data_IF_608091528824
#
_entry.id   IF_608091528824
#
_cell.length_a   1.000
_cell.length_b   1.000
_cell.length_c   1.000
_cell.angle_alpha   90.00
_cell.angle_beta   90.00
_cell.angle_gamma   90.00
#
_symmetry.space_group_name_H-M   'P 1'
#
loop_
_entity.id
_entity.type
_entity.pdbx_description
1 polymer ?
#
# COMPACT_ATOMS: atom_id res chain seq x y z
N UNK A 1 -2.58 11.08 -15.92
CA UNK A 1 -4.09 10.52 -15.50
C UNK A 1 -3.59 9.31 -16.62
N UNK A 2 -4.39 7.93 -15.86
CA UNK A 2 -3.82 6.52 -16.45
C UNK A 2 -4.04 4.83 -15.22
N UNK A 3 -5.24 5.66 -15.03
CA UNK A 3 -5.56 4.43 -13.87
C UNK A 3 -6.49 3.57 -14.60
N UNK A 4 -5.93 2.23 -14.37
CA UNK A 4 -6.40 0.51 -15.08
C UNK A 4 -7.24 0.34 -14.06
N UNK A 5 -8.19 -0.52 -14.60
CA UNK A 5 -9.03 -1.38 -13.92
C UNK A 5 -9.65 -2.99 -14.65
N UNK A 6 -9.10 -3.87 -14.45
CA UNK A 6 -9.74 -5.01 -15.04
C UNK A 6 -10.84 -5.79 -14.76
N UNK A 7 -11.22 -6.37 -15.76
CA UNK A 7 -12.17 -6.85 -15.88
C UNK A 7 -13.17 -7.59 -14.82
N UNK A 8 -14.82 -7.69 -14.83
CA UNK A 8 -15.13 -7.95 -13.50
C UNK A 8 -15.30 -6.99 -12.25
N UNK A 9 -14.19 -6.44 -12.16
CA UNK A 9 -14.51 -5.20 -11.30
C UNK A 9 -15.44 -4.59 -10.88
N UNK A 10 -16.15 -4.48 -9.57
CA UNK A 10 -17.37 -4.05 -9.44
C UNK A 10 -16.92 -2.67 -8.30
N UNK A 11 -16.81 -1.18 -8.80
CA UNK A 11 -16.73 -0.46 -8.11
C UNK A 11 -17.99 0.37 -7.42
N UNK A 12 -18.28 0.35 -6.55
CA UNK A 12 -19.18 1.27 -5.39
C UNK A 12 -19.58 2.83 -5.88
N UNK A 13 -19.95 3.80 -5.00
CA UNK A 13 -20.69 5.05 -5.56
C UNK A 13 -19.08 5.62 -4.28
N UNK A 14 -18.88 7.13 -5.42
CA UNK A 14 -17.76 7.83 -4.03
C UNK A 14 -17.13 7.33 -4.23
N UNK A 15 -15.69 6.77 -5.08
CA UNK A 15 -14.54 5.92 -5.44
C UNK A 15 -14.07 6.85 -6.09
N UNK A 16 -12.62 7.06 -5.34
CA UNK A 16 -11.26 8.05 -5.97
C UNK A 16 -9.83 6.90 -5.81
N UNK A 17 -9.79 7.28 -7.05
CA UNK A 17 -8.49 6.85 -7.94
C UNK A 17 -7.66 8.00 -8.25
N UNK A 18 -6.83 7.80 -7.51
CA UNK A 18 -5.59 9.06 -7.41
C UNK A 18 -4.84 7.93 -9.23
N UNK A 19 -3.93 9.14 -9.91
CA UNK A 19 -3.23 8.75 -10.92
C UNK A 19 -2.12 7.22 -11.06
N UNK A 20 -2.79 6.76 -12.09
CA UNK A 20 -1.71 5.35 -12.03
C UNK A 20 -2.23 4.58 -11.21
N UNK A 21 -3.03 4.26 -10.75
CA UNK A 21 -3.47 3.13 -9.90
C UNK A 21 -3.91 1.72 -10.72
N UNK A 22 -3.61 0.63 -10.52
CA UNK A 22 -3.68 -0.29 -10.80
C UNK A 22 -4.87 -1.63 -10.29
N UNK A 23 -5.91 -1.99 -10.79
CA UNK A 23 -6.51 -2.87 -9.99
C UNK A 23 -6.98 -4.72 -10.94
N UNK A 24 -6.55 -5.35 -10.11
CA UNK A 24 -6.92 -6.54 -10.56
C UNK A 24 -8.21 -7.29 -10.99
N UNK A 25 -8.56 -7.77 -11.95
CA UNK A 25 -10.05 -8.54 -12.41
C UNK A 25 -10.74 -8.98 -10.63
N UNK A 26 -12.25 -9.19 -11.25
CA UNK A 26 -13.30 -9.32 -10.59
C UNK A 26 -13.24 -9.32 -9.15
N UNK A 27 -12.58 -8.00 -8.88
CA UNK A 27 -12.67 -7.43 -7.05
C UNK A 27 -13.95 -6.80 -6.88
N UNK A 28 -14.45 -6.45 -5.61
CA UNK A 28 -15.31 -5.42 -5.32
C UNK A 28 -14.47 -4.41 -4.50
N UNK A 29 -14.97 -3.09 -4.79
CA UNK A 29 -14.17 -1.56 -4.49
C UNK A 29 -15.11 -1.04 -3.55
N UNK A 30 -15.70 -0.85 -2.78
CA UNK A 30 -16.70 -0.97 -1.28
C UNK A 30 -17.21 0.87 -1.90
N UNK A 31 -17.85 1.30 -1.52
CA UNK A 31 -18.10 2.70 -1.37
C UNK A 31 -17.51 3.75 -0.34
N UNK A 32 -17.20 4.77 -1.15
CA UNK A 32 -16.21 5.59 -0.28
C UNK A 32 -14.99 5.48 -0.50
N UNK A 33 -14.84 4.32 -0.59
CA UNK A 33 -13.49 4.50 -0.91
C UNK A 33 -11.99 5.04 -1.89
N UNK A 34 -11.20 5.53 -1.02
CA UNK A 34 -10.29 6.07 -1.93
C UNK A 34 -8.39 5.60 -2.05
N UNK A 35 -8.06 5.28 -3.27
CA UNK A 35 -6.78 4.87 -3.56
C UNK A 35 -5.82 5.60 -4.23
N UNK A 36 -4.69 5.91 -3.22
CA UNK A 36 -3.70 7.08 -3.36
C UNK A 36 -3.36 6.13 -4.48
N UNK A 37 -2.40 7.41 -5.48
CA UNK A 37 -1.56 7.48 -6.44
C UNK A 37 -0.73 5.96 -6.65
N UNK A 38 -0.40 5.81 -7.85
CA UNK A 38 0.45 4.36 -8.12
C UNK A 38 0.23 3.28 -7.31
N UNK A 39 -1.02 2.76 -6.72
CA UNK A 39 -1.35 1.89 -5.90
C UNK A 39 -1.59 0.69 -6.95
N UNK A 40 -1.57 -0.73 -6.66
CA UNK A 40 -1.90 -1.61 -7.15
C UNK A 40 -2.86 -2.26 -6.04
N UNK A 41 -3.81 -2.68 -6.43
CA UNK A 41 -5.26 -3.50 -5.53
C UNK A 41 -5.22 -4.96 -5.94
N UNK A 42 -4.77 -5.53 -5.36
CA UNK A 42 -4.84 -7.47 -5.57
C UNK A 42 -5.81 -8.02 -4.67
N UNK A 43 -6.64 -7.68 -3.84
CA UNK A 43 -7.80 -7.81 -3.59
C UNK A 43 -9.27 -6.88 -3.14
N UNK A 44 -10.09 -7.37 -3.21
CA UNK A 44 -11.65 -6.52 -2.74
C UNK A 44 -11.29 -5.61 -1.36
N UNK A 45 -11.67 -4.67 -1.68
CA UNK A 45 -11.49 -3.28 -0.65
C UNK A 45 -12.67 -2.81 -0.20
N UNK A 46 -12.77 -2.67 1.07
CA UNK A 46 -14.27 -2.27 1.72
C UNK A 46 -13.78 -0.76 1.55
N UNK A 47 -14.73 0.28 2.08
CA UNK A 47 -14.64 1.13 1.96
C UNK A 47 -13.19 1.97 2.98
N UNK A 48 -13.18 2.96 3.21
CA UNK A 48 -11.39 3.86 3.57
C UNK A 48 -10.57 4.30 2.80
N UNK A 49 -9.25 4.63 3.00
CA UNK A 49 -8.31 5.03 2.14
C UNK A 49 -7.14 4.15 1.90
N UNK A 50 -6.64 3.73 1.29
CA UNK A 50 -5.73 2.92 0.82
C UNK A 50 -4.55 3.37 -0.05
N UNK A 51 -3.24 2.60 0.03
CA UNK A 51 -1.80 3.31 -0.23
C UNK A 51 -0.85 1.82 -0.57
N UNK A 52 -0.37 1.79 -1.74
CA UNK A 52 0.65 0.91 -1.57
C UNK A 52 0.19 -0.14 -2.61
N UNK A 53 1.89 -0.81 -2.81
CA UNK A 53 1.78 -2.05 -4.16
C UNK A 53 2.32 -3.32 -3.05
N UNK A 54 1.26 -4.47 -2.82
CA UNK A 54 -0.11 -4.06 -2.74
C UNK A 54 -0.78 -3.31 -1.76
N UNK A 55 -1.66 -2.69 -2.13
CA UNK A 55 -2.56 -2.12 -1.75
C UNK A 55 -2.68 -2.22 0.04
N UNK A 56 -2.57 -1.16 0.88
CA UNK A 56 -3.17 -1.72 2.43
C UNK A 56 -4.04 -0.52 3.10
N UNK A 57 -4.26 -0.54 4.22
CA UNK A 57 -4.87 0.62 5.20
C UNK A 57 -3.53 1.74 4.77
N UNK A 58 -4.19 2.92 4.52
CA UNK A 58 -3.15 3.98 5.01
C UNK A 58 -2.48 4.10 5.71
N UNK A 59 -3.08 3.96 7.24
CA UNK A 59 -2.15 4.03 8.65
C UNK A 59 -0.94 2.61 8.34
N UNK A 60 -1.38 1.68 7.54
CA UNK A 60 -0.37 0.90 8.00
C UNK A 60 0.99 1.04 6.47
N UNK A 61 0.08 1.24 5.58
CA UNK A 61 1.28 2.06 4.72
C UNK A 61 2.45 2.70 5.28
N UNK A 62 1.74 3.85 5.87
CA UNK A 62 2.70 5.06 6.72
C UNK A 62 3.96 4.44 7.55
N UNK A 63 2.91 3.15 8.30
CA UNK A 63 4.42 2.67 9.73
C UNK A 63 4.90 1.62 8.59
N UNK A 64 4.76 0.80 7.11
CA UNK A 64 6.00 0.36 6.79
C UNK A 64 6.85 1.55 6.11
N UNK A 65 6.15 2.44 5.10
CA UNK A 65 7.44 3.87 4.86
C UNK A 65 8.01 3.98 5.97
N UNK A 66 7.64 4.44 7.03
CA UNK A 66 8.48 4.86 8.44
C UNK A 66 9.17 4.14 8.68
N UNK A 67 9.56 2.32 8.59
CA UNK A 67 10.20 1.60 8.77
C UNK A 67 11.12 1.46 7.58
N UNK A 68 10.62 1.82 6.92
CA UNK A 68 11.90 1.91 5.07
C UNK A 68 13.19 2.86 5.97
N UNK A 69 12.45 3.96 6.38
CA UNK A 69 12.80 5.33 6.06
C UNK A 69 13.97 4.92 7.58
N UNK A 70 13.81 4.04 8.53
CA UNK A 70 14.15 3.75 10.08
C UNK A 70 15.60 1.90 9.23
N UNK A 71 15.67 1.70 8.40
CA UNK A 71 16.40 0.67 7.98
C UNK A 71 17.97 0.25 8.15
N UNK A 72 18.16 1.61 8.03
CA UNK A 72 20.01 2.38 7.82
C UNK A 72 20.29 2.54 9.37
N UNK A 73 19.10 2.75 10.51
CA UNK A 73 19.52 3.15 11.59
C UNK A 73 19.47 1.50 12.55
N UNK A 74 18.74 0.72 11.83
CA UNK A 74 18.28 -0.37 12.48
C UNK A 74 19.50 -1.63 12.21
N UNK A 75 20.18 -0.93 10.80
CA UNK A 75 21.99 -2.05 10.46
C UNK A 75 22.73 -1.45 11.71
N UNK A 76 22.84 -0.23 11.65
CA UNK A 76 23.82 0.30 12.18
C UNK A 76 23.57 -0.06 14.03
N UNK A 77 22.65 -0.35 14.48
CA UNK A 77 22.75 -1.02 15.92
C UNK A 77 22.84 -2.38 15.97
N UNK A 78 22.31 -2.86 14.62
CA UNK A 78 22.97 -4.61 14.63
C UNK A 78 24.33 -5.01 14.71
N UNK A 79 25.06 -3.92 14.21
CA UNK A 79 26.23 -3.73 13.75
C UNK A 79 26.59 -3.91 14.63
N UNK A 80 26.48 -2.61 15.86
CA UNK A 80 26.90 -2.07 16.99
C UNK A 80 26.75 -3.81 17.83
N UNK A 81 25.48 -4.23 17.71
CA UNK A 81 25.08 -5.22 18.82
C UNK A 81 26.23 -6.78 18.33
N UNK A 82 26.57 -7.17 16.81
CA UNK A 82 27.28 -8.17 16.82
C UNK A 82 29.00 -7.86 17.34
N UNK A 83 29.26 -6.49 16.93
CA UNK A 83 31.08 -6.13 17.55
C UNK A 83 30.98 -6.28 19.04
N UNK A 84 29.63 -6.02 19.67
CA UNK A 84 29.65 -6.49 21.08
C UNK A 84 29.85 -7.78 21.61
N UNK A 85 28.94 -8.61 20.61
CA UNK A 85 29.21 -10.09 20.73
C UNK A 85 30.21 -11.26 20.50
N UNK A 86 31.05 -10.05 19.62
CA UNK A 86 32.36 -10.43 19.14
C UNK A 86 32.01 -11.56 17.75
N UNK A 87 30.96 -11.51 17.07
CA UNK A 87 30.22 -11.91 15.72
C UNK A 87 30.49 -10.81 14.89
#
# INVERSE_FOLDING_TARGET
AQTGISGSTRVGERVMMGGQVGIVGHLEIGEGTMIAAQSGVSKSLPGGVWFGYPAVPLAEAKRQTAWIHRLGKLFERVKQIEKKLGL
#
